data_IF_412117351077
#
_entry.id   IF_412117351077
#
_cell.length_a   1.000
_cell.length_b   1.000
_cell.length_c   1.000
_cell.angle_alpha   90.00
_cell.angle_beta   90.00
_cell.angle_gamma   90.00
#
_symmetry.space_group_name_H-M   'P 1'
#
loop_
_entity.id
_entity.type
_entity.pdbx_description
1 polymer ?
#
# COMPACT_ATOMS: atom_id res chain seq x y z
N UNK A 1 36.40 -6.67 6.28
CA UNK A 1 35.66 -6.30 7.23
C UNK A 1 34.58 -5.45 6.66
N UNK A 2 33.18 -5.81 6.34
CA UNK A 2 32.04 -4.73 6.85
C UNK A 2 30.56 -5.23 7.27
N UNK A 3 30.16 -5.45 8.02
CA UNK A 3 29.20 -5.97 8.70
C UNK A 3 28.11 -4.71 8.44
N UNK A 4 26.45 -5.16 8.47
CA UNK A 4 25.58 -4.01 8.44
C UNK A 4 24.56 -3.90 6.89
N UNK A 5 22.93 -4.43 7.85
CA UNK A 5 22.41 -4.70 8.46
C UNK A 5 21.53 -5.31 8.52
N UNK A 6 21.18 -7.13 8.89
CA UNK A 6 20.36 -7.20 9.19
C UNK A 6 19.05 -7.29 10.98
N UNK A 7 19.20 -5.84 11.06
CA UNK A 7 18.81 -5.46 12.13
C UNK A 7 17.17 -5.33 11.85
N UNK A 8 16.66 -5.40 11.10
CA UNK A 8 15.03 -4.93 11.23
C UNK A 8 14.14 -6.13 10.92
N UNK A 9 14.68 -7.81 10.54
CA UNK A 9 14.01 -9.23 10.92
C UNK A 9 13.96 -9.55 12.47
N UNK A 10 14.80 -9.20 13.15
CA UNK A 10 14.41 -9.67 14.62
C UNK A 10 13.79 -9.35 15.13
N UNK A 11 13.26 -7.95 15.11
CA UNK A 11 12.84 -7.34 15.89
C UNK A 11 10.86 -7.66 16.20
N UNK A 12 10.43 -7.89 14.88
CA UNK A 12 9.40 -8.64 14.23
C UNK A 12 8.89 -9.98 14.81
N UNK A 13 10.49 -10.71 14.84
CA UNK A 13 10.07 -12.40 15.13
C UNK A 13 10.16 -12.83 16.70
N UNK A 14 10.48 -11.37 17.00
CA UNK A 14 10.21 -12.57 18.45
C UNK A 14 9.22 -11.86 19.32
N UNK A 15 8.08 -11.24 18.93
CA UNK A 15 6.80 -10.84 19.61
C UNK A 15 5.93 -11.63 18.78
N UNK A 16 5.93 -12.79 18.26
CA UNK A 16 4.70 -13.57 17.73
C UNK A 16 5.06 -14.95 18.63
N UNK A 17 5.89 -15.07 19.24
CA UNK A 17 5.85 -16.60 20.40
C UNK A 17 5.92 -15.58 21.89
N UNK A 18 4.55 -16.70 22.61
CA UNK A 18 3.79 -15.84 23.95
C UNK A 18 3.55 -15.08 23.78
N UNK A 19 1.96 -14.99 23.88
CA UNK A 19 0.83 -14.69 24.83
C UNK A 19 0.66 -16.34 25.25
N UNK A 20 0.83 -16.59 26.14
CA UNK A 20 0.26 -17.58 26.71
C UNK A 20 -0.91 -17.59 27.07
N UNK A 21 -1.57 -18.39 26.91
CA UNK A 21 -3.04 -18.07 26.79
C UNK A 21 -3.31 -18.44 28.55
N UNK A 22 -3.33 -18.16 29.23
CA UNK A 22 -3.58 -17.98 30.85
C UNK A 22 -5.92 -18.39 30.17
N UNK A 23 -6.00 -19.56 31.24
CA UNK A 23 -6.98 -19.83 30.76
C UNK A 23 -7.86 -20.05 32.35
N UNK A 24 -8.25 -19.19 32.71
CA UNK A 24 -9.02 -19.11 34.51
C UNK A 24 -10.07 -20.25 33.92
N UNK A 25 -10.04 -21.94 34.30
CA UNK A 25 -11.46 -22.57 34.46
C UNK A 25 -12.58 -21.96 35.76
N UNK A 26 -13.35 -21.59 34.73
CA UNK A 26 -14.79 -21.10 35.68
C UNK A 26 -15.61 -20.40 34.44
N UNK A 27 -15.81 -19.88 33.49
CA UNK A 27 -16.35 -19.45 32.44
C UNK A 27 -16.75 -20.18 31.56
N UNK A 28 -18.46 -20.05 30.99
CA UNK A 28 -19.41 -20.68 30.65
C UNK A 28 -18.96 -20.93 29.01
N UNK A 29 -18.92 -21.99 28.84
CA UNK A 29 -18.77 -22.54 27.40
C UNK A 29 -18.67 -21.54 25.98
N UNK A 30 -19.88 -21.06 26.28
CA UNK A 30 -20.26 -20.32 25.60
C UNK A 30 -19.44 -18.55 25.13
N UNK A 31 -19.58 -18.14 26.66
CA UNK A 31 -18.95 -17.00 26.72
C UNK A 31 -17.34 -17.29 26.40
N UNK A 32 -16.16 -18.84 26.82
CA UNK A 32 -15.26 -18.64 26.05
C UNK A 32 -15.12 -18.67 24.65
N UNK A 33 -16.39 -19.15 23.54
CA UNK A 33 -16.62 -19.15 22.58
C UNK A 33 -16.35 -18.00 21.79
N UNK A 34 -17.16 -17.25 22.12
CA UNK A 34 -16.99 -15.87 21.62
C UNK A 34 -16.16 -14.93 21.78
N UNK A 35 -15.31 -15.28 23.00
CA UNK A 35 -14.09 -14.57 23.19
C UNK A 35 -12.71 -14.65 22.20
N UNK A 36 -13.04 -16.45 22.03
CA UNK A 36 -11.62 -17.48 20.70
C UNK A 36 -12.25 -16.23 19.82
N UNK A 37 -13.26 -16.39 19.04
CA UNK A 37 -14.05 -15.73 17.77
C UNK A 37 -13.77 -14.43 17.68
N UNK A 38 -13.90 -13.42 18.79
CA UNK A 38 -13.51 -11.96 19.02
C UNK A 38 -11.76 -11.64 18.63
N UNK A 39 -10.95 -12.50 19.45
CA UNK A 39 -9.46 -12.63 19.44
C UNK A 39 -9.22 -13.01 18.04
N UNK A 40 -9.81 -13.98 17.72
CA UNK A 40 -9.33 -14.42 15.83
C UNK A 40 -9.86 -13.11 15.10
N UNK A 41 -10.88 -12.72 15.08
CA UNK A 41 -11.24 -11.56 13.91
C UNK A 41 -9.72 -10.54 14.65
N UNK A 42 -9.99 -10.09 15.33
CA UNK A 42 -9.39 -8.90 15.80
C UNK A 42 -7.73 -8.70 15.61
N UNK A 43 -7.40 -10.17 15.66
CA UNK A 43 -5.80 -10.46 15.17
C UNK A 43 -6.04 -10.82 13.53
N UNK A 44 -6.89 -10.67 13.33
CA UNK A 44 -7.11 -11.01 11.54
C UNK A 44 -6.68 -9.36 10.73
N UNK A 45 -7.92 -8.78 11.53
CA UNK A 45 -7.78 -7.36 11.32
C UNK A 45 -6.87 -6.58 11.36
N UNK A 46 -6.25 -6.36 12.81
CA UNK A 46 -4.89 -6.18 12.95
C UNK A 46 -3.88 -6.23 11.73
N UNK A 47 -3.99 -7.74 11.48
CA UNK A 47 -2.62 -7.91 10.15
C UNK A 47 -2.90 -7.58 8.88
N UNK A 48 -4.34 -7.29 8.39
CA UNK A 48 -4.91 -6.59 7.56
C UNK A 48 -4.78 -5.09 7.38
N UNK A 49 -4.75 -4.91 8.64
CA UNK A 49 -5.09 -2.85 8.40
C UNK A 49 -3.47 -2.69 8.24
N UNK A 50 -2.33 -3.64 9.01
CA UNK A 50 -0.58 -3.03 8.90
C UNK A 50 -0.24 -3.54 7.99
N UNK A 51 -1.51 -4.50 6.89
CA UNK A 51 -0.92 -4.38 5.76
C UNK A 51 -0.97 -3.42 4.51
N UNK A 52 -2.26 -3.24 4.53
CA UNK A 52 -3.08 -1.65 4.28
C UNK A 52 -2.33 -0.49 4.67
N UNK A 53 -1.10 -0.54 5.21
CA UNK A 53 -0.19 0.77 5.63
C UNK A 53 0.84 0.65 5.30
N UNK A 54 1.45 -0.43 4.86
CA UNK A 54 2.41 -1.02 4.06
C UNK A 54 2.15 0.03 2.45
N UNK A 55 1.03 -1.02 1.86
CA UNK A 55 1.04 -0.37 0.72
C UNK A 55 0.48 1.05 0.41
N UNK A 56 0.25 1.59 1.59
CA UNK A 56 -0.04 2.99 1.60
C UNK A 56 1.40 4.05 1.48
N UNK A 57 2.16 3.11 2.23
CA UNK A 57 3.52 4.27 2.19
C UNK A 57 4.34 3.87 0.89
N UNK A 58 3.65 2.74 0.20
CA UNK A 58 4.67 2.55 -1.40
C UNK A 58 3.64 3.27 -2.53
N UNK A 59 2.54 3.46 -2.20
CA UNK A 59 1.77 4.25 -3.21
C UNK A 59 2.27 6.04 -2.30
N UNK A 60 2.11 6.05 -1.87
CA UNK A 60 2.38 7.49 -0.96
C UNK A 60 4.27 7.47 -1.76
N UNK A 61 5.28 6.91 -1.79
CA UNK A 61 6.26 7.27 -2.65
C UNK A 61 6.39 7.64 -4.02
N UNK A 62 5.63 6.41 -4.57
CA UNK A 62 5.23 6.36 -6.09
C UNK A 62 4.18 8.21 -6.54
N UNK A 63 3.74 8.30 -5.81
CA UNK A 63 3.18 9.89 -5.54
C UNK A 63 4.13 10.80 -5.86
N UNK A 64 4.79 10.90 -4.85
CA UNK A 64 5.78 11.67 -4.65
C UNK A 64 7.26 11.67 -5.44
N UNK A 65 7.17 10.21 -6.08
CA UNK A 65 8.30 10.31 -7.27
C UNK A 65 7.78 11.21 -7.79
N UNK A 66 6.46 11.32 -8.43
CA UNK A 66 5.61 11.69 -9.79
C UNK A 66 5.74 13.20 -9.67
N UNK A 67 5.06 13.80 -8.39
CA UNK A 67 5.61 15.48 -8.06
C UNK A 67 6.92 15.58 -8.12
N UNK A 68 7.98 14.94 -8.10
CA UNK A 68 9.14 15.85 -8.07
C UNK A 68 10.09 15.30 -9.22
N UNK A 69 9.31 14.16 -9.87
CA UNK A 69 9.26 14.18 -11.27
C UNK A 69 8.99 15.62 -12.10
N UNK A 70 7.82 15.95 -12.15
CA UNK A 70 6.97 16.86 -12.56
C UNK A 70 7.65 18.48 -12.26
N UNK A 71 7.57 18.41 -11.34
CA UNK A 71 8.59 19.33 -10.93
C UNK A 71 10.16 19.89 -11.24
N UNK A 72 10.77 19.09 -11.51
CA UNK A 72 12.12 19.04 -12.39
C UNK A 72 11.89 18.73 -14.03
N UNK A 73 10.68 18.17 -14.63
CA UNK A 73 10.47 18.51 -15.85
C UNK A 73 10.13 20.00 -15.80
N UNK A 74 9.83 20.89 -15.31
CA UNK A 74 9.04 22.20 -15.68
C UNK A 74 10.72 22.97 -15.34
N UNK A 75 11.21 22.68 -14.71
CA UNK A 75 12.66 23.52 -14.41
C UNK A 75 13.39 23.09 -15.70
N UNK A 76 13.25 21.65 -16.78
CA UNK A 76 13.98 22.30 -17.51
C UNK A 76 13.21 22.22 -18.88
N UNK A 77 11.64 22.84 -18.89
CA UNK A 77 11.17 22.97 -20.43
C UNK A 77 11.22 24.77 -20.26
N UNK A 78 10.35 25.35 -21.11
CA UNK A 78 10.60 26.97 -20.97
C UNK A 78 8.89 27.42 -20.74
N UNK A 79 8.76 26.58 -20.09
CA UNK A 79 7.03 27.11 -19.09
C UNK A 79 7.20 27.95 -17.14
N UNK A 80 6.57 29.04 -17.57
CA UNK A 80 7.19 29.56 -16.13
C UNK A 80 8.53 30.19 -16.32
N UNK A 81 8.96 30.73 -14.87
CA UNK A 81 10.05 31.40 -14.35
C UNK A 81 11.26 30.65 -15.22
N UNK A 82 12.22 30.86 -16.10
CA UNK A 82 13.33 30.45 -16.56
C UNK A 82 14.32 30.02 -15.58
N UNK A 83 14.45 28.83 -15.42
CA UNK A 83 15.06 28.13 -14.81
C UNK A 83 16.97 28.62 -14.59
N UNK A 84 17.62 29.16 -13.94
CA UNK A 84 19.01 28.73 -14.48
C UNK A 84 19.81 27.86 -14.53
N UNK A 85 20.96 28.08 -15.08
CA UNK A 85 21.55 26.37 -15.64
C UNK A 85 22.36 25.72 -14.54
N UNK A 86 22.47 26.46 -13.39
CA UNK A 86 22.60 25.63 -12.01
C UNK A 86 21.52 25.04 -11.56
N UNK A 87 20.29 25.47 -12.04
CA UNK A 87 18.67 24.77 -11.38
C UNK A 87 18.39 24.03 -12.73
N UNK A 88 18.64 23.91 -13.56
CA UNK A 88 18.69 22.68 -14.58
C UNK A 88 19.85 21.65 -14.80
N UNK A 89 20.83 22.09 -13.99
CA UNK A 89 21.99 21.30 -14.16
C UNK A 89 21.32 20.01 -12.87
N UNK A 90 21.40 20.53 -11.63
CA UNK A 90 20.41 20.03 -10.71
C UNK A 90 19.31 19.27 -10.79
N UNK A 91 18.22 19.78 -11.69
CA UNK A 91 16.86 18.73 -12.07
C UNK A 91 17.18 17.67 -13.22
N UNK A 92 18.49 17.24 -14.29
CA UNK A 92 19.08 16.84 -14.61
C UNK A 92 19.32 15.28 -13.49
N UNK A 93 20.41 16.08 -12.45
CA UNK A 93 20.79 15.11 -11.39
C UNK A 93 19.80 14.29 -10.68
N UNK A 94 18.62 14.67 -10.54
CA UNK A 94 17.58 14.50 -9.89
C UNK A 94 16.50 13.54 -10.65
N UNK A 95 16.60 13.93 -11.69
CA UNK A 95 15.45 13.21 -12.66
C UNK A 95 16.21 11.95 -13.47
N UNK A 96 17.89 11.39 -13.34
CA UNK A 96 18.63 10.79 -13.36
C UNK A 96 18.50 9.12 -12.53
N UNK A 97 17.57 10.10 -11.37
CA UNK A 97 17.35 8.51 -10.27
C UNK A 97 16.18 8.04 -10.74
N UNK A 98 15.39 8.57 -11.45
CA UNK A 98 13.78 7.91 -12.05
C UNK A 98 14.18 7.00 -13.58
N UNK A 99 13.75 5.65 -13.19
CA UNK A 99 14.30 5.12 -14.55
C UNK A 99 12.70 3.85 -14.38
N UNK A 100 12.76 3.39 -15.61
CA UNK A 100 11.64 2.38 -15.95
C UNK A 100 11.50 1.40 -14.80
N UNK A 101 12.91 0.53 -14.63
CA UNK A 101 13.37 -0.27 -13.93
C UNK A 101 12.33 -0.22 -11.95
N UNK A 102 12.99 1.47 -11.96
CA UNK A 102 12.32 1.85 -10.24
C UNK A 102 10.91 1.67 -10.34
N UNK A 103 10.35 2.40 -11.74
CA UNK A 103 9.14 2.19 -11.42
C UNK A 103 8.06 0.96 -11.57
N UNK A 104 8.74 0.50 -12.74
CA UNK A 104 8.53 -1.49 -12.43
C UNK A 104 8.62 -2.21 -11.10
N UNK A 105 9.76 -1.98 -10.55
CA UNK A 105 9.74 -2.78 -9.17
C UNK A 105 8.75 -1.75 -8.07
N UNK A 106 8.67 -0.54 -8.16
CA UNK A 106 7.94 -0.07 -7.30
C UNK A 106 6.28 -0.47 -7.56
N UNK A 107 5.60 -0.51 -8.49
CA UNK A 107 4.56 -0.67 -9.48
C UNK A 107 4.53 -2.59 -8.84
N UNK A 108 5.41 -3.06 -8.92
CA UNK A 108 5.20 -4.45 -8.36
C UNK A 108 5.15 -5.02 -7.24
N UNK A 109 6.07 -4.63 -6.21
CA UNK A 109 5.88 -3.97 -4.83
C UNK A 109 4.60 -3.99 -4.31
N UNK A 110 4.02 -2.89 -5.29
CA UNK A 110 2.93 -2.48 -4.25
C UNK A 110 1.73 -3.25 -4.63
N UNK A 111 1.80 -3.55 -6.22
CA UNK A 111 0.95 -4.89 -6.44
C UNK A 111 0.81 -6.43 -5.53
N UNK A 112 2.13 -7.00 -5.50
CA UNK A 112 2.28 -7.89 -3.99
C UNK A 112 2.06 -7.76 -2.85
N UNK A 113 1.62 -6.29 -2.39
CA UNK A 113 1.41 -6.14 -1.04
C UNK A 113 -0.02 -5.77 -0.93
N UNK A 114 -0.94 -5.87 -1.96
CA UNK A 114 -2.23 -5.41 -2.54
C UNK A 114 -2.36 -7.01 -2.48
N UNK A 115 -1.92 -8.14 -2.75
CA UNK A 115 -2.25 -9.48 -3.07
C UNK A 115 -2.58 -10.17 -2.08
N UNK A 116 -1.86 -9.42 -1.30
CA UNK A 116 -1.09 -10.32 0.56
C UNK A 116 -2.31 -10.00 1.32
N UNK A 117 -2.18 -8.53 0.59
CA UNK A 117 -3.76 -7.91 1.74
C UNK A 117 -4.94 -8.36 1.26
N UNK A 118 -5.34 -8.62 0.34
CA UNK A 118 -6.41 -8.91 -0.40
C UNK A 118 -6.70 -10.39 0.59
N UNK A 119 -5.62 -11.45 0.30
CA UNK A 119 -5.73 -12.28 0.73
C UNK A 119 -6.03 -12.66 2.26
N UNK A 120 -5.48 -11.46 2.87
CA UNK A 120 -5.96 -11.35 4.72
C UNK A 120 -7.19 -10.67 4.27
N UNK A 121 -8.03 -9.55 3.82
CA UNK A 121 -9.42 -9.57 4.04
C UNK A 121 -10.19 -10.46 3.51
N UNK A 122 -10.02 -11.22 2.81
CA UNK A 122 -10.43 -12.48 2.51
C UNK A 122 -10.71 -13.73 3.47
N UNK A 123 -9.75 -13.58 4.13
CA UNK A 123 -9.56 -14.60 5.71
C UNK A 123 -10.52 -14.09 7.03
N UNK A 124 -10.12 -12.28 6.90
CA UNK A 124 -10.88 -11.67 7.26
C UNK A 124 -12.49 -12.01 7.50
N UNK A 125 -12.73 -12.17 6.41
CA UNK A 125 -15.01 -12.11 6.20
C UNK A 125 -14.70 -13.84 5.94
N UNK A 126 -14.15 -14.70 6.14
CA UNK A 126 -14.47 -15.92 6.31
C UNK A 126 -14.23 -17.21 7.81
N UNK A 127 -14.81 -16.16 8.84
CA UNK A 127 -14.48 -16.92 10.38
C UNK A 127 -15.80 -17.25 10.21
N UNK A 128 -16.12 -18.83 10.15
CA UNK A 128 -16.79 -19.43 10.69
C UNK A 128 -17.27 -19.85 12.23
N UNK A 129 -18.79 -19.30 12.34
CA UNK A 129 -20.13 -19.35 13.31
C UNK A 129 -19.50 -17.73 14.08
N UNK A 130 -18.99 -16.66 13.36
CA UNK A 130 -18.80 -15.56 13.82
C UNK A 130 -20.21 -14.54 13.39
N UNK A 131 -20.83 -14.02 14.37
CA UNK A 131 -21.77 -13.12 14.14
C UNK A 131 -21.67 -11.95 13.40
N UNK A 132 -21.09 -11.90 12.53
CA UNK A 132 -21.16 -10.45 11.89
C UNK A 132 -21.38 -10.05 10.37
N UNK A 133 -21.88 -9.68 9.79
CA UNK A 133 -22.26 -9.10 8.36
C UNK A 133 -20.81 -8.71 7.50
N UNK A 134 -19.98 -8.85 8.21
CA UNK A 134 -18.34 -8.06 7.08
C UNK A 134 -18.72 -7.19 6.39
N UNK A 135 -19.82 -6.13 5.95
CA UNK A 135 -20.07 -5.25 4.85
C UNK A 135 -19.04 -4.44 4.92
N UNK A 136 -17.95 -3.89 5.87
CA UNK A 136 -17.11 -3.09 5.61
C UNK A 136 -16.19 -3.48 5.06
N UNK A 137 -15.76 -5.03 5.85
CA UNK A 137 -14.37 -5.58 5.40
C UNK A 137 -14.57 -6.45 3.44
N UNK A 138 -16.09 -6.77 3.52
CA UNK A 138 -16.32 -6.82 2.18
C UNK A 138 -16.12 -6.05 1.33
N UNK A 139 -16.71 -4.89 1.56
CA UNK A 139 -16.06 -3.43 0.44
C UNK A 139 -14.57 -3.32 0.32
N UNK A 140 -13.86 -3.53 1.86
CA UNK A 140 -12.61 -3.33 1.50
C UNK A 140 -11.61 -4.60 0.40
N UNK A 141 -12.46 -5.77 0.62
CA UNK A 141 -12.01 -6.52 -0.43
C UNK A 141 -12.13 -6.16 -1.27
N UNK A 142 -13.25 -5.96 -1.66
CA UNK A 142 -13.94 -5.79 -3.49
C UNK A 142 -12.92 -4.67 -3.65
N UNK A 143 -12.93 -3.15 -2.88
CA UNK A 143 -11.90 -1.74 -3.22
C UNK A 143 -9.76 -2.61 -3.63
N UNK A 144 -9.75 -3.76 -3.06
CA UNK A 144 -8.47 -4.10 -2.87
C UNK A 144 -8.51 -4.91 -4.37
N UNK A 145 -9.81 -5.80 -4.67
CA UNK A 145 -9.59 -6.96 -5.68
C UNK A 145 -9.57 -5.54 -7.20
N UNK A 146 -9.99 -4.64 -6.97
CA UNK A 146 -10.07 -3.06 -7.97
C UNK A 146 -8.71 -2.98 -8.16
N UNK A 147 -8.16 -2.67 -6.76
CA UNK A 147 -6.92 -1.75 -7.31
C UNK A 147 -5.55 -3.08 -8.21
N UNK A 148 -5.59 -4.19 -7.46
CA UNK A 148 -4.82 -5.17 -8.37
C UNK A 148 -5.04 -5.18 -9.73
N UNK A 149 -6.26 -5.19 -10.13
CA UNK A 149 -6.64 -4.95 -11.66
C UNK A 149 -6.30 -3.70 -12.17
N UNK A 150 -6.20 -2.93 -11.81
CA UNK A 150 -5.82 -0.80 -11.85
C UNK A 150 -4.16 -1.73 -12.29
N UNK A 151 -3.07 -2.16 -10.78
CA UNK A 151 -2.11 -1.90 -10.90
C UNK A 151 -1.72 -2.41 -12.32
N UNK A 152 -1.69 -3.52 -12.33
CA UNK A 152 -1.36 -4.80 -12.90
C UNK A 152 -1.92 -3.89 -14.53
N UNK A 153 -2.96 -3.19 -14.64
CA UNK A 153 -3.14 -2.27 -16.39
C UNK A 153 -2.06 -0.92 -16.06
N UNK A 154 -1.70 -0.27 -14.93
CA UNK A 154 -0.26 0.59 -15.03
C UNK A 154 1.27 -0.40 -15.85
N UNK A 155 1.09 -1.44 -14.71
CA UNK A 155 2.47 -2.17 -15.24
C UNK A 155 2.51 -2.40 -17.04
N UNK A 156 1.35 -3.28 -16.99
CA UNK A 156 0.95 -3.60 -18.54
C UNK A 156 1.68 -2.05 -19.58
N UNK A 157 0.83 -1.11 -18.97
CA UNK A 157 1.46 0.24 -20.12
C UNK A 157 2.81 0.60 -19.76
N UNK A 158 3.44 0.80 -18.44
CA UNK A 158 4.46 0.83 -18.20
C UNK A 158 5.58 0.13 -19.15
N UNK A 159 5.33 -0.89 -19.34
CA UNK A 159 6.51 -1.80 -19.98
C UNK A 159 5.76 -1.61 -21.22
N UNK A 160 4.90 -1.61 -22.51
CA UNK A 160 4.81 -1.29 -23.25
C UNK A 160 5.57 0.35 -23.77
N UNK A 161 6.08 1.31 -22.94
CA UNK A 161 6.52 2.39 -23.22
C UNK A 161 8.04 2.14 -23.30
N UNK A 162 8.23 2.47 -24.66
CA UNK A 162 9.79 2.51 -24.88
C UNK A 162 10.75 3.34 -24.49
N UNK A 163 10.55 4.44 -23.41
CA UNK A 163 11.69 4.88 -22.58
C UNK A 163 11.79 4.43 -21.44
N UNK A 164 13.25 4.29 -21.09
CA UNK A 164 13.74 3.97 -20.65
C UNK A 164 14.30 4.19 -18.95
N UNK A 165 14.06 6.00 -19.31
CA UNK A 165 14.64 7.15 -18.19
C UNK A 165 12.71 7.50 -17.26
N UNK A 166 13.01 8.86 -16.93
CA UNK A 166 12.23 9.60 -15.71
C UNK A 166 10.81 9.61 -16.77
N UNK A 167 11.12 9.73 -18.44
CA UNK A 167 9.67 10.06 -19.33
C UNK A 167 9.09 8.76 -19.13
N UNK A 168 9.37 7.65 -18.70
CA UNK A 168 8.27 6.99 -18.40
C UNK A 168 7.15 7.27 -17.90
N UNK A 169 7.16 7.96 -16.79
CA UNK A 169 6.45 8.25 -15.49
C UNK A 169 5.76 9.46 -15.96
N UNK A 170 4.07 9.45 -16.20
CA UNK A 170 2.73 10.08 -16.13
C UNK A 170 3.04 11.86 -15.81
N UNK A 171 2.87 12.68 -16.46
CA UNK A 171 2.78 14.08 -15.58
C UNK A 171 1.53 14.68 -15.62
N UNK A 172 1.59 15.86 -15.10
CA UNK A 172 0.40 16.63 -15.16
C UNK A 172 0.11 16.97 -16.98
N UNK A 173 1.20 17.44 -17.78
CA UNK A 173 1.30 17.82 -18.96
C UNK A 173 1.73 16.87 -20.10
N UNK A 174 1.89 15.76 -19.04
CA UNK A 174 2.77 14.44 -20.54
C UNK A 174 1.64 12.94 -19.78
N UNK A 175 0.87 12.76 -20.67
CA UNK A 175 -0.35 11.60 -20.22
C UNK A 175 -1.25 11.68 -18.56
N UNK A 176 -1.52 13.08 -18.76
CA UNK A 176 -2.14 13.38 -17.42
C UNK A 176 -3.09 12.29 -16.78
N UNK A 177 -3.96 11.39 -17.78
CA UNK A 177 -5.27 10.67 -17.27
C UNK A 177 -4.23 9.32 -16.65
N UNK A 178 -2.94 8.95 -16.88
CA UNK A 178 -2.18 7.70 -16.21
C UNK A 178 -1.63 8.45 -14.95
N UNK A 179 -1.25 10.22 -14.78
CA UNK A 179 -1.02 10.48 -14.21
C UNK A 179 -1.96 10.41 -12.86
N UNK A 180 -3.28 10.34 -13.01
CA UNK A 180 -4.22 10.68 -12.06
C UNK A 180 -4.27 9.40 -11.56
N UNK A 181 -4.34 8.41 -12.10
CA UNK A 181 -4.18 6.92 -11.99
C UNK A 181 -3.36 6.81 -10.79
N UNK A 182 -2.31 7.10 -11.26
CA UNK A 182 -1.24 6.49 -10.08
C UNK A 182 -0.96 7.87 -9.04
N UNK A 183 -1.41 8.81 -8.78
CA UNK A 183 -2.01 9.81 -7.53
C UNK A 183 -3.39 8.58 -7.16
N UNK A 184 -4.20 8.08 -7.42
CA UNK A 184 -5.18 7.85 -6.73
C UNK A 184 -4.79 6.79 -6.59
N UNK A 185 -4.06 5.25 -6.47
CA UNK A 185 -3.77 4.19 -5.30
C UNK A 185 -3.57 4.48 -3.90
N UNK A 186 -2.94 5.94 -3.93
CA UNK A 186 -2.86 6.36 -2.21
C UNK A 186 -4.16 6.93 -2.38
N UNK A 187 -5.15 7.60 -2.43
CA UNK A 187 -6.21 8.11 -1.79
C UNK A 187 -7.15 6.56 -1.91
N UNK A 188 -7.48 5.40 -2.68
CA UNK A 188 -8.07 4.57 -2.69
C UNK A 188 -7.62 3.32 -1.66
N UNK A 189 -6.42 3.53 -1.21
CA UNK A 189 -5.77 2.88 -0.06
C UNK A 189 -5.75 3.29 1.18
N UNK A 190 -6.11 4.59 1.06
CA UNK A 190 -6.78 5.44 2.53
C UNK A 190 -8.20 4.85 2.63
N UNK A 191 -8.97 4.76 1.42
CA UNK A 191 -10.28 4.52 1.55
C UNK A 191 -10.86 2.84 2.42
N UNK A 192 -9.59 1.90 1.62
CA UNK A 192 -9.47 0.86 2.36
C UNK A 192 -9.35 0.94 3.68
N UNK A 193 -8.52 1.71 4.31
CA UNK A 193 -7.77 1.49 6.17
C UNK A 193 -9.16 2.20 6.17
N UNK A 194 -9.53 3.01 6.10
CA UNK A 194 -10.78 3.68 6.57
C UNK A 194 -12.35 2.46 6.49
N UNK A 195 -12.41 1.56 5.97
CA UNK A 195 -13.29 0.97 5.86
C UNK A 195 -13.26 -0.14 6.76
N UNK A 196 -11.85 -0.56 6.73
CA UNK A 196 -11.24 -1.70 7.77
C UNK A 196 -11.22 -1.00 9.39
N UNK A 197 -11.37 0.44 9.64
CA UNK A 197 -10.74 0.99 10.72
C UNK A 197 -12.44 1.43 11.73
N UNK A 198 -13.14 1.83 10.59
CA UNK A 198 -14.84 2.07 11.13
C UNK A 198 -15.31 0.60 11.94
N UNK A 199 -14.64 -0.80 11.63
CA UNK A 199 -14.97 -1.82 12.26
C UNK A 199 -15.08 -1.73 13.44
N UNK A 200 -14.49 -1.03 14.03
CA UNK A 200 -13.91 -1.05 16.00
C UNK A 200 -14.43 -0.09 16.38
N UNK A 201 -15.64 0.84 15.96
CA UNK A 201 -16.83 1.83 16.78
C UNK A 201 -18.19 0.88 16.55
N UNK A 202 -18.21 -0.32 16.25
CA UNK A 202 -19.26 -1.06 17.01
C UNK A 202 -19.18 -1.96 18.18
N UNK A 203 -19.36 -0.86 19.44
CA UNK A 203 -19.32 -1.51 20.76
C UNK A 203 -20.68 -1.84 20.51
N UNK A 204 -20.86 -3.31 20.73
CA UNK A 204 -21.96 -4.73 21.33
C UNK A 204 -21.59 -4.57 22.81
#
# INVERSE_FOLDING_TARGET
>A
TSISGSYFDSYYKNKLNKNEFEFEENDDKYSKLETRLNNKYNFKLKNTINNVEQAIKLAEQIKDDLEIIAFNRIKLSNQGKMATESEKQQAKEKLSKFTKNKLESDLKNLLNTIEKTFNNANDLTNIPDYPSTFQTEQQAKSKLNELTSEINSLIIKMQKNNLNNHQVYPTLYYNYIDYYKYQALFAKLQLVKNLLTRTGIVAR
#
